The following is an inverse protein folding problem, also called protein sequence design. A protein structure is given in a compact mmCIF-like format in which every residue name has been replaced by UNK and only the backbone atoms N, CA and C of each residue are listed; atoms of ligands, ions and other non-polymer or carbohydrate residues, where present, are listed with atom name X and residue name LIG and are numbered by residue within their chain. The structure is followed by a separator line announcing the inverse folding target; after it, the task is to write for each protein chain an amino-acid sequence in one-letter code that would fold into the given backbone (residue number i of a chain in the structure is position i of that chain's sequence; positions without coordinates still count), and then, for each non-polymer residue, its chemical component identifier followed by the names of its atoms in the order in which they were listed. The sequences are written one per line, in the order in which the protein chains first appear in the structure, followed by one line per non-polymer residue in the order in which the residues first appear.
data_IF_422416851536
#
_entry.id   IF_422416851536
#
_cell.length_a   1.000
_cell.length_b   1.000
_cell.length_c   1.000
_cell.angle_alpha   90.00
_cell.angle_beta   90.00
_cell.angle_gamma   90.00
#
_symmetry.space_group_name_H-M   'P 1'
#
loop_
_entity.id
_entity.type
_entity.pdbx_description
1 polymer ?
#
# COMPACT_ATOMS: atom_id res chain seq x y z
N UNK A 1 -20.17 40.86 -4.81
CA UNK A 1 -19.06 39.90 -4.84
C UNK A 1 -19.96 38.83 -4.26
N UNK A 2 -19.76 37.87 -4.21
CA UNK A 2 -19.99 36.64 -3.61
C UNK A 2 -18.76 36.46 -3.14
N UNK A 3 -17.89 36.04 -1.84
CA UNK A 3 -16.94 35.89 -1.56
C UNK A 3 -16.97 34.17 -1.15
N UNK A 4 -16.49 33.76 -1.84
CA UNK A 4 -16.38 32.22 -1.99
C UNK A 4 -15.46 31.62 -1.55
N UNK A 5 -15.96 31.72 0.18
CA UNK A 5 -14.74 30.49 1.05
C UNK A 5 -14.50 29.46 1.33
N UNK A 6 -13.23 29.48 -0.02
CA UNK A 6 -12.95 28.21 0.07
C UNK A 6 -12.40 27.50 1.54
N UNK A 7 -13.33 27.07 2.00
CA UNK A 7 -13.08 25.47 2.96
C UNK A 7 -11.67 25.14 2.56
N UNK A 8 -11.08 25.47 4.18
CA UNK A 8 -10.11 24.64 3.86
C UNK A 8 -9.67 23.38 3.87
N UNK A 9 -8.88 22.31 2.25
CA UNK A 9 -9.19 20.98 2.36
C UNK A 9 -7.96 20.77 3.35
N UNK A 10 -8.62 19.62 4.12
CA UNK A 10 -8.25 18.73 5.99
C UNK A 10 -6.66 18.44 5.24
N UNK A 11 -5.73 18.40 5.76
CA UNK A 11 -4.34 17.41 5.38
C UNK A 11 -4.53 15.77 5.39
N UNK A 12 -5.33 15.51 6.10
CA UNK A 12 -6.05 14.23 5.59
C UNK A 12 -6.61 14.09 4.49
N UNK A 13 -7.64 14.70 3.41
CA UNK A 13 -7.71 14.92 2.17
C UNK A 13 -6.33 15.17 1.25
N UNK A 14 -5.53 15.54 1.47
CA UNK A 14 -4.18 15.98 0.79
C UNK A 14 -3.57 14.29 1.22
N UNK A 15 -3.40 14.07 2.22
CA UNK A 15 -2.50 12.74 2.22
C UNK A 15 -3.55 11.68 1.81
N UNK A 16 -4.61 11.55 1.74
CA UNK A 16 -5.47 10.65 0.71
C UNK A 16 -5.42 10.34 -0.89
N UNK A 17 -5.14 11.65 -1.03
CA UNK A 17 -4.49 12.04 -2.48
C UNK A 17 -3.20 11.99 -3.17
N UNK A 18 -2.18 11.92 -1.82
CA UNK A 18 -1.04 11.64 -2.12
C UNK A 18 -0.35 10.87 -2.80
N UNK A 19 0.58 10.35 -3.18
CA UNK A 19 1.20 9.24 -3.80
C UNK A 19 1.63 8.35 -2.66
N UNK A 20 1.92 8.84 -1.34
CA UNK A 20 2.77 8.38 -0.20
C UNK A 20 1.15 7.34 0.36
N UNK A 21 -0.08 7.67 0.50
CA UNK A 21 -1.29 6.96 0.81
C UNK A 21 -1.80 5.89 -0.51
N UNK A 22 -1.61 5.91 -1.70
CA UNK A 22 -1.54 4.98 -2.54
C UNK A 22 -0.63 3.90 -2.50
N UNK A 23 0.36 4.14 -2.14
CA UNK A 23 1.41 3.15 -2.37
C UNK A 23 1.61 2.53 -0.76
N UNK A 24 1.04 3.47 0.24
CA UNK A 24 0.63 2.12 1.74
C UNK A 24 -0.39 1.24 1.05
N UNK A 25 -1.81 1.57 0.42
CA UNK A 25 -2.28 0.78 0.24
C UNK A 25 -2.16 0.06 -0.79
N UNK A 26 -1.03 0.21 -1.77
CA UNK A 26 -0.85 -1.10 -2.81
C UNK A 26 0.43 -1.88 -1.83
N UNK A 27 1.13 -1.41 -1.25
CA UNK A 27 1.46 -2.83 -0.04
C UNK A 27 0.98 -3.54 0.65
N UNK A 28 -0.01 -2.91 1.31
CA UNK A 28 -1.02 -3.71 2.18
C UNK A 28 -1.90 -4.52 1.40
N UNK A 29 -2.22 -4.35 -0.06
CA UNK A 29 -2.80 -5.03 -1.42
C UNK A 29 -1.86 -6.58 -1.30
N UNK A 30 -0.68 -6.35 -1.68
CA UNK A 30 0.71 -7.29 -1.47
C UNK A 30 0.51 -8.07 -0.76
N UNK A 31 0.53 -8.06 0.99
CA UNK A 31 0.91 -8.66 1.86
C UNK A 31 -0.99 -9.41 2.39
N UNK A 32 -1.80 -8.71 1.18
CA UNK A 32 -3.07 -9.43 1.84
C UNK A 32 -2.87 -10.37 0.46
N UNK A 33 -2.35 -10.35 -0.39
CA UNK A 33 -2.51 -11.53 -1.85
C UNK A 33 -1.38 -12.36 -1.59
N UNK A 34 -0.36 -12.06 -0.74
CA UNK A 34 0.77 -12.98 -0.04
C UNK A 34 0.21 -13.69 0.93
N UNK A 35 -0.43 -13.51 2.34
CA UNK A 35 -1.43 -14.10 3.24
C UNK A 35 -2.48 -14.81 2.23
N UNK A 36 -3.20 -14.71 1.35
CA UNK A 36 -3.89 -15.77 0.56
C UNK A 36 -3.42 -17.03 0.11
N UNK A 37 -1.94 -16.62 -1.12
CA UNK A 37 -1.27 -17.70 -1.72
C UNK A 37 -0.63 -18.16 -0.27
N UNK A 38 -0.64 -17.79 1.00
CA UNK A 38 0.41 -19.00 1.77
C UNK A 38 0.00 -19.73 2.79
N UNK A 39 -1.70 -19.03 2.58
CA UNK A 39 -3.19 -19.80 3.40
C UNK A 39 -3.48 -20.93 2.35
N UNK A 40 -3.23 -20.77 1.62
CA UNK A 40 -3.85 -22.21 0.19
C UNK A 40 -2.65 -22.94 0.67
N UNK A 41 -1.32 -22.77 0.53
CA UNK A 41 -0.29 -23.58 0.52
C UNK A 41 -0.34 -24.25 1.50
N UNK A 42 -0.73 -23.76 2.83
CA UNK A 42 -0.66 -24.22 4.37
C UNK A 42 -2.18 -25.17 4.79
N UNK A 43 -2.92 -24.91 3.54
CA UNK A 43 -4.40 -25.63 4.19
C UNK A 43 -5.34 -25.01 4.79
N UNK A 44 -4.67 -23.70 5.47
CA UNK A 44 -5.42 -23.16 6.67
C UNK A 44 -4.76 -21.39 6.59
N UNK A 45 -5.75 -20.79 7.40
CA UNK A 45 -5.15 -19.43 7.28
C UNK A 45 -4.21 -18.99 8.53
N UNK A 46 -3.16 -18.66 8.02
CA UNK A 46 -1.62 -18.26 8.37
C UNK A 46 -1.63 -16.66 9.32
N UNK A 47 -2.62 -16.02 9.38
CA UNK A 47 -2.98 -15.06 10.04
C UNK A 47 -2.12 -13.62 9.02
N UNK A 48 -2.39 -12.39 9.72
CA UNK A 48 -2.12 -11.10 8.84
C UNK A 48 -0.56 -10.95 9.03
N UNK A 49 -0.40 -10.96 10.68
CA UNK A 49 0.71 -10.75 11.12
C UNK A 49 2.52 -11.77 10.70
N UNK A 50 1.87 -13.20 10.86
CA UNK A 50 2.87 -14.20 9.79
C UNK A 50 3.19 -13.59 8.71
N UNK A 51 2.05 -13.73 7.46
CA UNK A 51 1.75 -13.06 6.16
C UNK A 51 2.66 -11.46 6.23
N UNK A 52 2.46 -10.84 7.02
CA UNK A 52 3.35 -9.23 7.06
C UNK A 52 4.82 -9.69 7.16
N UNK A 53 4.96 -10.11 8.23
CA UNK A 53 6.66 -10.55 8.78
C UNK A 53 6.96 -11.20 7.05
N UNK A 54 7.26 -12.39 6.94
CA UNK A 54 7.15 -12.99 5.89
C UNK A 54 7.53 -12.51 4.79
N UNK A 55 6.28 -11.64 4.54
CA UNK A 55 6.62 -10.73 3.19
C UNK A 55 7.45 -9.65 3.13
N UNK A 56 7.90 -8.96 4.36
CA UNK A 56 8.89 -7.58 4.77
C UNK A 56 10.03 -8.30 4.56
N UNK A 57 10.46 -9.65 4.75
CA UNK A 57 11.96 -10.13 5.22
C UNK A 57 11.68 -10.65 3.27
N UNK A 58 10.88 -11.22 2.56
CA UNK A 58 11.21 -12.01 1.75
C UNK A 58 11.00 -10.94 -0.11
N UNK A 59 9.96 -10.32 0.19
CA UNK A 59 8.99 -9.68 -0.98
C UNK A 59 9.32 -8.17 -0.69
N UNK A 60 9.42 -7.53 0.15
CA UNK A 60 9.37 -6.14 0.33
C UNK A 60 10.28 -4.84 -0.66
N UNK A 61 11.49 -5.55 -0.53
CA UNK A 61 12.65 -4.84 -1.05
C UNK A 61 12.62 -4.90 -2.63
N UNK A 62 11.83 -5.80 -3.33
CA UNK A 62 12.00 -6.12 -4.18
C UNK A 62 11.01 -5.22 -5.29
N UNK A 63 9.80 -5.40 -4.57
CA UNK A 63 8.48 -5.14 -4.61
C UNK A 63 8.92 -3.00 -5.01
N UNK A 64 9.33 -2.76 -3.83
CA UNK A 64 9.36 -1.26 -3.78
C UNK A 64 10.34 -0.80 -5.11
N UNK A 65 11.47 -1.19 -4.94
CA UNK A 65 12.20 -1.50 -6.41
C UNK A 65 11.48 -1.12 -7.96
N UNK A 66 10.92 -1.94 -8.15
CA UNK A 66 10.12 -2.28 -9.09
C UNK A 66 8.62 -1.01 -9.27
N UNK A 67 8.31 -0.34 -8.03
CA UNK A 67 7.68 0.30 -8.29
C UNK A 67 7.80 2.11 -8.35
N UNK A 68 9.34 1.90 -8.20
CA UNK A 68 10.45 3.19 -8.39
C UNK A 68 10.79 3.33 -9.63
N UNK A 69 10.65 2.14 -10.15
CA UNK A 69 11.41 2.32 -11.73
C UNK A 69 9.78 2.38 -12.25
N UNK A 70 9.00 1.86 -12.33
CA UNK A 70 7.56 2.12 -12.77
C UNK A 70 7.04 3.60 -13.10
N UNK A 71 7.40 4.44 -11.71
CA UNK A 71 7.27 5.61 -11.61
C UNK A 71 8.44 6.68 -12.26
N UNK A 72 9.36 6.03 -12.60
CA UNK A 72 11.16 6.93 -12.64
C UNK A 72 10.93 7.01 -14.59
N UNK A 73 9.64 7.05 -15.53
CA UNK A 73 9.82 7.38 -16.76
C UNK A 73 8.81 8.12 -17.19
N UNK A 74 9.49 9.42 -16.79
CA UNK A 74 9.09 10.88 -17.37
C UNK A 74 10.76 11.53 -17.50
#
# INVERSE_FOLDING_TARGET
MSDQTKEPVLPTDLLKNSSLYREFQAEREEILKHKWIESEKEGRDIGFERALTDWIIKHRSKWRRARQMAGGGN
#
